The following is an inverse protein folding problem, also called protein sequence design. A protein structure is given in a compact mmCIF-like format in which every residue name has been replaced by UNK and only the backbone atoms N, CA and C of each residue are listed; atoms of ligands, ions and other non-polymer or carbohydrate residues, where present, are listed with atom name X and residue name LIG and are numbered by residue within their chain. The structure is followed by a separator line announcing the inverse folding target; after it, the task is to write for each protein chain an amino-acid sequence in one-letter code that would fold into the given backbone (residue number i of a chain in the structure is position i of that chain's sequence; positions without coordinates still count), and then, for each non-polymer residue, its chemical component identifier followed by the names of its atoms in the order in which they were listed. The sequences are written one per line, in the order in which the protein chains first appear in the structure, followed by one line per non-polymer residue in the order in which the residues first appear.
data_IF_876016274566
#
_entry.id   IF_876016274566
#
_cell.length_a   1.000
_cell.length_b   1.000
_cell.length_c   1.000
_cell.angle_alpha   90.00
_cell.angle_beta   90.00
_cell.angle_gamma   90.00
#
_symmetry.space_group_name_H-M   'P 1'
#
loop_
_entity.id
_entity.type
_entity.pdbx_description
1 polymer ?
#
# COMPACT_ATOMS: atom_id res chain seq x y z
N UNK A 1 -22.11 60.01 -4.02
CA UNK A 1 -20.32 59.34 -3.65
C UNK A 1 -20.55 58.38 -2.93
N UNK A 2 -21.02 57.62 -1.95
CA UNK A 2 -21.38 57.10 -1.21
C UNK A 2 -21.54 56.08 -1.74
N UNK A 3 -22.68 54.56 -2.67
CA UNK A 3 -22.66 53.65 -3.07
C UNK A 3 -21.42 53.08 -3.25
N UNK A 4 -20.41 53.74 -4.16
CA UNK A 4 -18.83 53.21 -4.37
C UNK A 4 -18.33 53.06 -3.31
N UNK A 5 -18.27 53.66 -2.32
CA UNK A 5 -17.29 53.08 -1.24
C UNK A 5 -17.78 51.64 -0.29
N UNK A 6 -18.85 51.59 -0.51
CA UNK A 6 -19.86 49.91 0.21
C UNK A 6 -19.77 48.91 -0.56
N UNK A 7 -19.15 49.12 -1.90
CA UNK A 7 -18.98 48.02 -2.56
C UNK A 7 -17.30 47.30 -2.86
N UNK A 8 -16.36 48.92 -2.01
CA UNK A 8 -14.68 48.55 -2.38
C UNK A 8 -14.59 47.21 -1.26
N UNK A 9 -15.14 46.53 0.00
CA UNK A 9 -14.63 45.70 0.36
C UNK A 9 -15.33 44.14 -0.20
N UNK A 10 -16.48 44.10 -0.81
CA UNK A 10 -17.02 43.36 -1.38
C UNK A 10 -15.70 42.64 -2.61
N UNK A 11 -15.54 44.09 -3.93
CA UNK A 11 -15.27 44.09 -4.78
C UNK A 11 -13.31 43.49 -4.35
N UNK A 12 -12.74 43.91 -3.03
CA UNK A 12 -11.62 43.11 -2.55
C UNK A 12 -11.70 41.72 -1.90
N UNK A 13 -12.56 41.52 -1.80
CA UNK A 13 -12.77 39.87 -1.08
C UNK A 13 -13.35 38.85 -2.61
N UNK A 14 -13.93 39.58 -3.52
CA UNK A 14 -14.27 38.89 -4.78
C UNK A 14 -12.34 38.51 -5.22
N UNK A 15 -11.33 39.98 -5.45
CA UNK A 15 -10.82 39.60 -6.05
C UNK A 15 -9.93 39.16 -5.54
N UNK A 16 -9.77 38.92 -4.14
CA UNK A 16 -9.38 37.52 -2.75
C UNK A 16 -9.09 36.26 -3.24
N UNK A 17 -10.61 36.45 -3.65
CA UNK A 17 -11.20 34.77 -3.71
C UNK A 17 -10.79 34.60 -4.92
N UNK A 18 -10.51 35.31 -6.10
CA UNK A 18 -10.51 34.85 -7.16
C UNK A 18 -8.59 34.33 -7.21
N UNK A 19 -7.78 35.35 -6.52
CA UNK A 19 -6.90 35.11 -6.59
C UNK A 19 -5.94 33.63 -5.70
N UNK A 20 -7.16 33.28 -4.93
CA UNK A 20 -7.14 31.94 -3.73
C UNK A 20 -7.42 30.97 -4.72
N UNK A 21 -8.68 31.07 -5.42
CA UNK A 21 -9.27 29.88 -6.49
C UNK A 21 -7.95 30.14 -7.80
N UNK A 22 -7.56 30.98 -8.37
CA UNK A 22 -6.65 31.29 -9.41
C UNK A 22 -5.52 30.16 -9.03
N UNK A 23 -4.74 30.48 -7.45
CA UNK A 23 -4.02 30.26 -7.06
C UNK A 23 -3.97 28.55 -6.68
N UNK A 24 -5.12 28.05 -6.15
CA UNK A 24 -5.60 26.68 -6.17
C UNK A 24 -5.56 25.87 -7.30
N UNK A 25 -6.42 26.55 -8.44
CA UNK A 25 -6.31 25.51 -9.61
C UNK A 25 -4.60 25.77 -10.21
N UNK A 26 -4.25 27.06 -10.19
CA UNK A 26 -2.94 26.97 -10.95
C UNK A 26 -1.93 25.92 -9.51
N UNK A 27 -1.95 26.05 -8.57
CA UNK A 27 -1.70 24.41 -8.02
C UNK A 27 -1.73 23.19 -7.88
N UNK A 28 -2.99 23.23 -8.49
CA UNK A 28 -3.77 22.00 -8.87
C UNK A 28 -3.30 21.39 -10.37
N UNK A 29 -2.92 22.32 -11.50
CA UNK A 29 -2.39 22.46 -12.77
C UNK A 29 -0.45 22.33 -12.83
N UNK A 30 0.10 22.71 -11.99
CA UNK A 30 1.49 22.72 -11.64
C UNK A 30 1.89 21.50 -10.77
N UNK A 31 1.35 21.45 -10.00
CA UNK A 31 1.45 20.03 -8.98
C UNK A 31 1.38 18.52 -9.51
N UNK A 32 1.64 18.71 -10.80
CA UNK A 32 1.65 17.00 -11.48
C UNK A 32 0.64 16.29 -11.59
N UNK A 33 -0.77 17.26 -11.49
CA UNK A 33 -2.28 16.53 -11.65
C UNK A 33 -2.33 15.77 -13.05
N UNK A 34 -1.47 15.60 -13.92
CA UNK A 34 -1.45 14.40 -14.95
C UNK A 34 -2.88 13.66 -15.12
N UNK A 35 -3.70 12.85 -15.57
CA UNK A 35 -4.09 12.08 -15.50
C UNK A 35 -3.44 10.83 -15.52
N UNK A 36 -2.97 9.69 -14.07
CA UNK A 36 -2.25 8.63 -14.43
C UNK A 36 -3.77 7.99 -15.28
N UNK A 37 -3.56 7.65 -16.65
CA UNK A 37 -4.15 7.20 -17.73
C UNK A 37 -3.08 5.83 -17.74
N UNK A 38 -3.69 4.74 -17.02
CA UNK A 38 -3.40 3.66 -16.63
C UNK A 38 -4.01 2.81 -18.23
N UNK A 39 -3.09 1.48 -18.25
CA UNK A 39 -3.58 0.53 -19.44
C UNK A 39 -3.77 -0.34 -18.85
N UNK A 40 -4.92 -1.41 -18.86
CA UNK A 40 -4.92 -2.80 -18.36
C UNK A 40 -3.57 -3.32 -18.60
N UNK A 41 -3.35 -4.03 -17.00
CA UNK A 41 -2.05 -4.72 -17.07
C UNK A 41 -2.29 -5.82 -17.70
N UNK A 42 -1.32 -6.42 -18.96
CA UNK A 42 -1.58 -8.06 -19.58
C UNK A 42 -1.38 -8.68 -19.04
N UNK A 43 -2.53 -9.44 -18.21
CA UNK A 43 -2.74 -10.90 -17.70
C UNK A 43 -2.65 -12.00 -18.18
N UNK A 44 -1.46 -12.85 -18.27
CA UNK A 44 -1.79 -14.12 -18.70
C UNK A 44 -2.85 -14.99 -18.21
N UNK A 45 -3.57 -16.26 -18.83
CA UNK A 45 -4.49 -16.93 -18.31
C UNK A 45 -3.98 -18.14 -17.10
N UNK A 46 -3.77 -18.10 -16.34
CA UNK A 46 -3.63 -18.78 -15.05
C UNK A 46 -4.07 -20.19 -15.67
N UNK A 47 -3.12 -21.36 -15.15
CA UNK A 47 -2.99 -22.79 -15.33
C UNK A 47 -3.59 -23.10 -13.82
N UNK A 48 -3.46 -22.51 -12.81
CA UNK A 48 -4.09 -22.83 -11.82
C UNK A 48 -5.64 -22.58 -10.53
N UNK A 49 -6.13 -23.17 -10.37
CA UNK A 49 -7.89 -23.24 -9.89
C UNK A 49 -7.98 -22.86 -8.47
N UNK A 50 -6.53 -23.35 -7.57
CA UNK A 50 -6.58 -23.32 -6.09
C UNK A 50 -5.27 -23.22 -5.48
N UNK A 51 -5.43 -22.92 -4.56
CA UNK A 51 -4.21 -22.59 -3.75
C UNK A 51 -3.47 -23.86 -3.25
N UNK A 52 -4.32 -24.88 -3.01
CA UNK A 52 -3.61 -25.92 -2.91
C UNK A 52 -2.66 -26.52 -4.04
N UNK A 53 -3.23 -26.12 -5.47
CA UNK A 53 -2.20 -26.38 -6.70
C UNK A 53 -1.07 -25.75 -6.91
N UNK A 54 -1.31 -24.25 -6.45
CA UNK A 54 -0.28 -23.54 -5.97
C UNK A 54 1.11 -23.60 -5.40
N UNK A 55 0.95 -23.84 -4.21
CA UNK A 55 1.55 -24.22 -3.68
C UNK A 55 2.46 -25.27 -3.25
N UNK A 56 1.69 -26.11 -3.78
CA UNK A 56 2.29 -27.46 -4.48
C UNK A 56 2.93 -27.72 -5.45
N UNK A 57 3.92 -26.84 -6.20
CA UNK A 57 4.53 -26.32 -7.84
C UNK A 57 4.95 -25.21 -6.90
N UNK A 58 5.71 -25.06 -5.84
CA UNK A 58 7.05 -23.93 -5.97
C UNK A 58 7.41 -23.33 -7.63
N UNK A 59 8.04 -22.16 -7.19
CA UNK A 59 8.85 -21.64 -8.35
C UNK A 59 9.84 -20.77 -8.41
N UNK A 60 11.02 -21.31 -9.09
CA UNK A 60 12.29 -20.32 -9.06
C UNK A 60 11.97 -18.98 -9.00
N UNK A 61 11.50 -18.22 -7.89
CA UNK A 61 10.84 -17.03 -7.46
C UNK A 61 11.51 -16.82 -6.25
N UNK A 62 12.15 -15.32 -5.80
CA UNK A 62 11.94 -15.42 -4.45
C UNK A 62 11.95 -13.23 -4.01
N UNK A 63 12.13 -13.44 -2.67
CA UNK A 63 11.61 -12.44 -2.57
C UNK A 63 12.38 -11.86 -0.83
N UNK A 64 12.89 -10.49 -1.43
CA UNK A 64 13.67 -9.94 -0.14
C UNK A 64 13.19 -8.62 0.39
N UNK A 65 12.57 -8.34 1.60
CA UNK A 65 12.69 -7.22 1.82
C UNK A 65 13.48 -6.25 2.45
N UNK A 66 13.58 -5.28 2.24
CA UNK A 66 14.21 -3.75 2.98
C UNK A 66 13.38 -2.62 3.31
N UNK A 67 14.42 -1.58 4.07
CA UNK A 67 13.69 -0.50 4.69
C UNK A 67 14.19 0.40 4.03
N UNK A 68 13.07 1.65 3.86
CA UNK A 68 13.58 2.49 3.18
C UNK A 68 13.46 3.50 4.05
N UNK A 69 12.78 3.91 5.08
CA UNK A 69 12.88 4.48 6.37
C UNK A 69 11.68 4.06 7.04
N UNK A 70 10.98 4.92 8.08
CA UNK A 70 10.60 4.70 9.00
C UNK A 70 9.52 5.83 9.15
N UNK A 71 7.87 5.70 9.41
CA UNK A 71 7.13 6.35 9.94
C UNK A 71 6.54 6.44 11.56
N UNK A 72 6.70 7.52 12.10
CA UNK A 72 6.67 7.73 13.69
C UNK A 72 5.34 8.15 13.55
N UNK A 73 4.60 7.46 14.46
CA UNK A 73 3.19 7.58 14.77
C UNK A 73 2.47 6.78 15.57
N UNK A 74 1.18 6.79 16.36
CA UNK A 74 0.69 5.99 17.13
C UNK A 74 0.33 5.21 15.93
N UNK A 75 0.50 3.76 16.29
CA UNK A 75 0.44 2.97 14.91
C UNK A 75 -1.06 2.23 15.35
N UNK A 76 -1.83 2.21 16.30
CA UNK A 76 -3.47 1.85 16.16
C UNK A 76 -4.28 2.85 15.80
N UNK A 77 -3.95 4.39 15.53
CA UNK A 77 -4.50 4.81 14.47
C UNK A 77 -4.77 4.44 13.21
N UNK A 78 -4.14 3.27 12.76
CA UNK A 78 -4.31 2.41 11.41
C UNK A 78 -5.30 1.94 11.20
N UNK A 79 -5.98 1.46 12.52
CA UNK A 79 -6.38 0.26 12.67
C UNK A 79 -7.88 0.77 12.85
N UNK A 80 -9.06 0.21 12.62
CA UNK A 80 -10.58 -0.09 12.86
C UNK A 80 -10.50 0.65 13.88
N UNK A 81 -11.37 2.12 14.04
CA UNK A 81 -11.51 2.33 15.84
C UNK A 81 -12.71 1.98 16.18
N UNK A 82 -13.73 1.15 15.55
CA UNK A 82 -14.93 0.30 16.10
C UNK A 82 -14.79 -1.13 16.47
N UNK A 83 -13.48 -1.78 16.65
CA UNK A 83 -12.82 -2.66 16.57
C UNK A 83 -13.17 -2.71 18.66
N UNK A 84 -13.77 -3.55 19.15
CA UNK A 84 -13.57 -3.17 21.08
C UNK A 84 -12.13 -3.57 21.18
N UNK A 85 -11.32 -4.31 20.61
CA UNK A 85 -10.28 -5.05 20.89
C UNK A 85 -8.59 -3.75 20.45
N UNK A 86 -9.34 -3.00 20.14
CA UNK A 86 -8.48 -1.75 19.99
C UNK A 86 -7.95 -1.02 21.11
N UNK A 87 -8.47 -1.15 22.41
CA UNK A 87 -8.34 -1.02 23.45
C UNK A 87 -7.41 -1.53 24.18
N UNK A 88 -7.06 -2.67 23.52
CA UNK A 88 -5.52 -3.30 23.82
C UNK A 88 -4.73 -3.39 22.78
N UNK A 89 -4.41 -2.39 22.34
CA UNK A 89 -3.47 -1.91 20.83
C UNK A 89 -2.71 -0.88 22.15
N UNK A 90 -1.19 -0.85 21.85
CA UNK A 90 -0.14 -0.75 22.00
C UNK A 90 -0.80 1.09 21.35
N UNK A 91 -1.23 2.06 22.07
CA UNK A 91 -1.00 3.48 21.54
C UNK A 91 0.49 4.49 21.66
N UNK A 92 1.18 3.88 22.30
CA UNK A 92 2.10 4.81 22.40
C UNK A 92 3.19 4.92 20.81
N UNK A 93 3.50 6.36 20.72
CA UNK A 93 3.96 6.39 19.08
C UNK A 93 5.41 5.35 19.16
N UNK A 94 5.68 5.11 17.87
CA UNK A 94 6.33 4.23 17.67
C UNK A 94 6.53 4.05 15.87
N UNK A 95 8.08 3.56 15.45
CA UNK A 95 8.65 3.51 14.29
C UNK A 95 7.86 2.46 13.35
N UNK A 96 6.79 2.42 12.65
CA UNK A 96 6.89 1.81 11.27
C UNK A 96 7.28 1.80 10.27
N UNK A 97 7.93 0.44 9.85
CA UNK A 97 9.11 0.74 9.03
C UNK A 97 8.49 0.49 7.53
N UNK A 98 9.22 1.20 6.84
CA UNK A 98 8.05 1.79 5.43
C UNK A 98 9.23 0.83 4.46
N UNK A 99 8.76 0.08 3.94
CA UNK A 99 9.54 -1.39 3.32
C UNK A 99 8.85 -1.66 1.70
N UNK A 100 9.86 -1.95 1.36
CA UNK A 100 10.14 -2.35 -0.26
C UNK A 100 10.61 -4.01 -0.29
N UNK A 101 9.59 -4.56 -1.19
CA UNK A 101 10.06 -5.74 -1.43
C UNK A 101 10.23 -6.18 -2.46
N UNK A 102 11.82 -6.60 -2.84
CA UNK A 102 12.44 -7.48 -4.38
C UNK A 102 12.10 -8.15 -4.13
N UNK A 103 11.29 -8.78 -5.60
CA UNK A 103 10.99 -9.97 -5.99
C UNK A 103 11.59 -10.03 -7.31
N UNK A 104 12.75 -11.40 -7.01
CA UNK A 104 13.28 -11.80 -8.20
C UNK A 104 13.24 -13.03 -8.59
N UNK A 105 12.56 -13.04 -9.80
CA UNK A 105 12.58 -14.77 -10.71
C UNK A 105 13.47 -15.00 -11.79
N UNK A 106 13.64 -16.29 -11.87
CA UNK A 106 14.85 -16.15 -12.47
C UNK A 106 15.06 -16.50 -13.92
N UNK A 107 13.63 -16.23 -14.64
CA UNK A 107 13.62 -16.27 -16.03
C UNK A 107 13.42 -14.50 -16.24
N UNK A 108 12.67 -14.02 -15.55
CA UNK A 108 11.87 -12.50 -15.87
C UNK A 108 12.41 -11.65 -15.35
N UNK A 109 13.84 -11.83 -13.94
CA UNK A 109 14.61 -10.82 -13.68
C UNK A 109 13.94 -10.47 -12.57
N UNK A 110 14.33 -8.90 -12.41
CA UNK A 110 13.55 -8.15 -10.94
C UNK A 110 12.36 -7.11 -11.32
N UNK A 111 11.50 -7.30 -10.19
CA UNK A 111 10.18 -6.72 -9.85
C UNK A 111 10.46 -5.97 -8.63
N UNK A 112 9.73 -4.69 -8.12
CA UNK A 112 9.62 -4.45 -7.15
C UNK A 112 7.84 -4.60 -6.70
N UNK A 113 8.15 -4.59 -5.15
CA UNK A 113 6.69 -4.61 -4.98
C UNK A 113 6.53 -3.41 -3.38
N UNK A 114 6.04 -2.26 -4.35
CA UNK A 114 6.52 -0.38 -3.40
C UNK A 114 7.15 0.02 -4.12
N UNK A 115 7.65 1.07 -3.42
CA UNK A 115 8.87 1.81 -3.86
C UNK A 115 9.46 2.50 -2.52
N UNK A 116 8.77 2.64 -1.45
CA UNK A 116 9.29 3.47 -0.42
C UNK A 116 9.47 4.78 -0.33
N UNK A 117 10.52 5.12 -0.09
CA UNK A 117 11.41 6.76 0.42
C UNK A 117 12.15 6.58 -0.68
N UNK A 118 12.89 8.01 -1.49
CA UNK A 118 13.63 8.68 -1.97
C UNK A 118 14.78 8.99 -0.65
N UNK A 119 15.72 9.75 -0.99
CA UNK A 119 16.88 9.93 -0.23
C UNK A 119 16.20 11.48 0.63
N UNK A 120 15.23 12.13 0.11
CA UNK A 120 14.79 13.63 0.75
C UNK A 120 14.21 13.28 2.33
N UNK A 121 13.73 11.65 2.19
CA UNK A 121 13.43 11.79 3.74
C UNK A 121 14.40 11.85 4.86
N UNK A 122 15.75 11.65 4.32
CA UNK A 122 16.84 11.90 5.06
C UNK A 122 17.54 13.35 4.72
N UNK A 123 17.69 14.08 3.81
CA UNK A 123 18.06 15.66 3.48
C UNK A 123 16.68 16.58 4.22
N UNK A 124 15.91 16.03 3.93
CA UNK A 124 14.82 17.37 4.47
C UNK A 124 13.92 16.54 5.32
N UNK A 125 13.87 15.93 6.41
CA UNK A 125 12.87 15.62 7.29
C UNK A 125 11.89 16.68 7.98
N UNK A 126 11.22 16.22 8.25
CA UNK A 126 10.96 14.98 8.65
C UNK A 126 9.37 14.67 7.36
N UNK A 127 9.52 15.76 6.19
CA UNK A 127 8.44 14.79 5.58
C UNK A 127 9.46 15.01 3.78
N UNK A 128 10.35 15.17 4.04
CA UNK A 128 11.01 14.71 2.51
C UNK A 128 10.32 15.01 0.98
N UNK A 129 10.10 14.30 0.45
CA UNK A 129 9.53 14.55 -1.28
C UNK A 129 7.40 14.72 -0.90
N UNK A 130 7.27 14.66 0.30
CA UNK A 130 5.52 14.73 0.23
C UNK A 130 4.88 16.08 -0.30
N UNK A 131 3.35 16.22 -0.55
CA UNK A 131 3.26 17.19 -0.97
C UNK A 131 3.01 18.36 0.57
N UNK A 132 2.72 19.78 0.25
CA UNK A 132 2.51 20.27 1.24
C UNK A 132 1.35 20.06 2.00
N UNK A 133 0.06 19.83 1.43
CA UNK A 133 -1.31 19.33 1.74
C UNK A 133 -0.70 18.21 2.75
N UNK A 134 0.18 16.90 2.45
CA UNK A 134 0.32 15.59 2.77
C UNK A 134 1.60 16.41 4.47
N UNK A 135 1.96 16.66 3.82
CA UNK A 135 3.41 17.53 5.25
C UNK A 135 2.32 18.29 6.31
N UNK A 136 1.35 19.24 5.62
CA UNK A 136 0.40 19.94 7.02
C UNK A 136 -0.36 18.71 7.43
N UNK A 137 -1.00 17.62 6.92
CA UNK A 137 -1.95 16.79 7.78
C UNK A 137 -1.06 15.89 8.82
N UNK A 138 -0.01 15.49 7.84
CA UNK A 138 1.22 14.67 9.41
C UNK A 138 1.71 15.61 9.99
N UNK A 139 1.71 16.85 10.12
CA UNK A 139 2.07 18.14 11.43
C UNK A 139 1.11 18.15 12.48
N UNK A 140 -0.26 17.94 11.72
CA UNK A 140 -1.69 18.19 12.41
C UNK A 140 -1.59 16.75 13.03
N UNK A 141 -1.19 15.92 12.87
CA UNK A 141 -1.57 14.36 13.47
C UNK A 141 -0.16 13.88 14.20
N UNK A 142 0.76 14.84 14.51
CA UNK A 142 1.90 14.54 15.11
C UNK A 142 3.12 13.61 14.34
N UNK A 143 2.07 13.42 13.09
CA UNK A 143 3.59 12.19 12.45
C UNK A 143 4.48 12.51 11.65
N UNK A 144 5.91 12.01 12.12
CA UNK A 144 6.81 12.20 11.35
C UNK A 144 6.99 11.25 10.88
N UNK A 145 8.22 11.50 9.68
CA UNK A 145 9.05 10.63 8.97
C UNK A 145 10.36 10.49 9.13
N UNK A 146 11.28 9.74 9.31
CA UNK A 146 12.88 9.92 9.62
C UNK A 146 13.20 8.31 8.16
N UNK A 147 14.68 8.62 7.97
CA UNK A 147 15.12 7.83 7.61
C UNK A 147 16.64 8.23 7.52
N UNK A 148 17.46 7.05 7.57
CA UNK A 148 19.41 6.46 8.02
C UNK A 148 19.70 7.02 6.19
N UNK A 149 20.89 7.86 6.44
CA UNK A 149 21.98 8.36 4.78
C UNK A 149 22.00 6.35 4.29
N UNK A 150 21.33 6.81 3.19
CA UNK A 150 21.53 5.46 2.47
C UNK A 150 20.39 4.24 2.51
N UNK A 151 19.63 4.68 3.54
CA UNK A 151 18.29 3.46 3.61
C UNK A 151 17.05 3.56 2.16
N UNK A 152 17.44 4.72 1.19
CA UNK A 152 16.60 5.43 0.18
C UNK A 152 16.66 4.13 -0.93
N UNK A 153 15.25 4.09 -1.58
CA UNK A 153 15.66 3.59 -2.49
C UNK A 153 16.42 3.24 -3.62
N UNK A 154 16.85 4.23 -3.87
CA UNK A 154 18.12 4.23 -4.91
C UNK A 154 19.53 3.60 -4.18
N UNK A 155 19.88 4.06 -2.94
CA UNK A 155 20.99 3.80 -2.69
C UNK A 155 20.51 1.97 -2.18
N UNK A 156 19.62 1.76 -2.34
CA UNK A 156 19.08 0.33 -2.11
C UNK A 156 19.39 -0.74 -3.28
N UNK A 157 18.54 -0.21 -4.30
CA UNK A 157 18.68 -0.97 -5.87
C UNK A 157 20.54 -0.78 -6.46
N UNK A 158 21.15 0.38 -6.60
CA UNK A 158 22.53 0.58 -6.49
C UNK A 158 23.01 -0.65 -5.76
N UNK A 159 23.07 -0.72 -4.30
CA UNK A 159 24.15 -2.00 -3.60
C UNK A 159 23.58 -3.26 -4.32
N UNK A 160 22.75 -3.77 -4.42
CA UNK A 160 22.09 -4.70 -5.12
C UNK A 160 22.78 -5.48 -6.66
N UNK A 161 22.56 -4.14 -6.89
CA UNK A 161 23.09 -3.72 -8.82
C UNK A 161 21.50 -4.45 -9.43
N UNK A 162 20.21 -4.10 -8.56
CA UNK A 162 18.99 -4.25 -9.10
C UNK A 162 18.28 -2.76 -10.31
N UNK A 163 17.64 -3.96 -10.94
CA UNK A 163 17.33 -2.73 -12.03
C UNK A 163 15.79 -3.15 -12.28
N UNK A 164 14.70 -2.63 -11.86
CA UNK A 164 13.52 -3.81 -11.70
C UNK A 164 12.50 -2.92 -13.07
N UNK A 165 11.82 -4.16 -13.51
CA UNK A 165 11.39 -3.83 -15.16
C UNK A 165 9.72 -3.38 -14.68
N UNK A 166 9.45 -3.53 -13.42
CA UNK A 166 8.29 -3.31 -13.00
C UNK A 166 8.20 -2.76 -11.34
N UNK A 167 7.08 -2.31 -11.17
CA UNK A 167 6.80 -1.99 -9.58
C UNK A 167 5.19 -1.99 -9.25
N UNK A 168 5.40 -3.39 -8.63
CA UNK A 168 3.87 -3.60 -8.39
C UNK A 168 3.28 -3.04 -7.03
N UNK A 169 2.45 -1.81 -7.17
CA UNK A 169 2.19 -1.03 -5.71
C UNK A 169 1.10 -1.89 -4.88
N UNK A 170 1.04 -1.94 -3.79
CA UNK A 170 -0.05 -2.47 -2.85
C UNK A 170 -0.98 -1.49 -2.88
N UNK A 171 -0.93 -0.09 -2.68
CA UNK A 171 -1.68 1.03 -3.00
C UNK A 171 -0.45 1.85 -3.31
N UNK A 172 -1.35 3.29 -3.64
CA UNK A 172 -0.82 4.35 -4.10
C UNK A 172 -0.76 5.39 -2.64
N UNK A 173 -0.80 5.26 -1.24
CA UNK A 173 0.10 6.04 -0.52
C UNK A 173 0.99 6.69 -0.49
N UNK A 174 1.65 7.57 -0.19
CA UNK A 174 2.77 8.55 -0.09
C UNK A 174 3.94 7.76 0.28
N UNK A 175 3.65 6.95 1.44
CA UNK A 175 5.20 6.08 1.64
C UNK A 175 5.53 4.83 0.77
N UNK A 176 4.32 4.34 0.29
CA UNK A 176 4.57 3.51 -0.84
C UNK A 176 4.96 4.09 -1.90
N UNK A 177 5.29 5.03 -2.39
CA UNK A 177 5.48 5.76 -3.75
C UNK A 177 6.64 6.85 -3.60
N UNK A 178 6.96 7.25 -2.42
CA UNK A 178 8.06 8.44 -2.66
C UNK A 178 8.99 8.15 -3.11
N UNK A 179 9.92 6.55 -3.31
CA UNK A 179 10.83 6.22 -3.73
C UNK A 179 10.66 6.13 -5.32
N UNK A 180 9.69 6.36 -6.06
CA UNK A 180 9.10 6.38 -7.78
C UNK A 180 10.30 7.25 -8.62
N UNK A 181 10.04 8.46 -8.35
CA UNK A 181 11.68 9.19 -8.79
C UNK A 181 12.71 8.70 -8.56
N UNK A 182 13.34 7.65 -8.08
CA UNK A 182 14.41 7.34 -8.09
C UNK A 182 14.52 5.96 -9.32
N UNK A 183 13.42 5.41 -9.78
CA UNK A 183 13.19 4.63 -11.19
C UNK A 183 13.71 5.14 -12.11
N UNK A 184 14.14 4.08 -13.04
CA UNK A 184 13.64 4.68 -14.66
C UNK A 184 12.51 5.18 -15.29
N UNK A 185 12.79 5.53 -16.43
CA UNK A 185 11.35 6.43 -16.58
C UNK A 185 10.67 5.29 -17.17
N UNK A 186 11.30 4.71 -17.99
CA UNK A 186 10.75 3.09 -18.65
C UNK A 186 10.33 1.81 -17.42
N UNK A 187 10.33 2.20 -16.34
CA UNK A 187 10.07 0.97 -15.51
C UNK A 187 8.18 1.48 -15.29
N UNK A 188 7.65 -0.10 -15.63
CA UNK A 188 6.16 -0.32 -15.55
C UNK A 188 5.97 0.35 -14.22
N UNK A 189 4.52 1.18 -13.72
CA UNK A 189 4.47 1.34 -12.66
C UNK A 189 2.81 0.84 -12.60
N UNK A 190 2.22 -0.43 -11.83
CA UNK A 190 1.17 -1.53 -11.83
C UNK A 190 0.76 -1.43 -10.22
N UNK A 191 -0.55 -1.30 -10.76
CA UNK A 191 -1.43 -0.88 -9.27
C UNK A 191 -2.90 -1.30 -9.51
N UNK A 192 -3.87 -1.45 -8.81
CA UNK A 192 -5.20 -1.90 -8.93
C UNK A 192 -5.99 -0.80 -9.96
N UNK A 193 -7.06 -1.31 -10.64
CA UNK A 193 -7.34 -0.18 -11.61
C UNK A 193 -7.97 1.31 -11.04
N UNK A 194 -8.81 0.78 -9.59
CA UNK A 194 -9.54 1.75 -8.99
C UNK A 194 -9.14 2.67 -7.96
N UNK A 195 -7.52 2.30 -7.62
CA UNK A 195 -6.03 2.67 -6.85
C UNK A 195 -6.03 4.23 -6.82
N UNK A 196 -5.85 4.45 -8.27
CA UNK A 196 -5.72 6.01 -9.19
C UNK A 196 -6.57 7.24 -8.74
N UNK A 197 -7.65 7.13 -7.81
CA UNK A 197 -8.11 7.81 -7.68
C UNK A 197 -8.04 9.47 -7.17
N UNK A 198 -8.45 10.48 -7.76
CA UNK A 198 -8.41 11.66 -7.17
C UNK A 198 -7.44 12.24 -6.19
N UNK A 199 -8.14 11.44 -5.20
CA UNK A 199 -7.48 11.90 -3.96
C UNK A 199 -6.13 11.39 -3.56
N UNK A 200 -5.77 9.80 -3.64
CA UNK A 200 -4.36 9.09 -4.25
C UNK A 200 -3.73 10.10 -5.21
N UNK A 201 -4.44 10.36 -5.82
CA UNK A 201 -2.96 11.46 -7.01
C UNK A 201 -2.74 12.65 -6.06
N UNK A 202 -3.90 13.51 -5.74
CA UNK A 202 -3.44 14.44 -4.37
C UNK A 202 -2.54 14.53 -3.24
N UNK A 203 -2.42 13.15 -3.11
CA UNK A 203 -1.48 12.87 -2.15
C UNK A 203 -0.02 12.43 -2.49
N UNK A 204 -0.14 12.35 -3.06
CA UNK A 204 1.66 11.46 -3.61
C UNK A 204 2.41 12.41 -4.68
N UNK A 205 1.53 13.71 -4.88
CA UNK A 205 2.66 15.25 -5.69
C UNK A 205 3.16 14.32 -6.45
N UNK A 206 4.18 14.89 -6.97
CA UNK A 206 5.13 14.54 -8.35
C UNK A 206 5.96 13.25 -8.14
N UNK A 207 5.20 12.21 -7.56
CA UNK A 207 6.01 11.08 -7.26
C UNK A 207 6.62 10.64 -8.55
N UNK A 208 5.55 10.61 -9.28
CA UNK A 208 5.03 10.08 -10.64
C UNK A 208 5.52 10.91 -11.98
N UNK A 209 5.94 12.03 -11.67
CA UNK A 209 6.80 12.87 -13.02
C UNK A 209 7.87 12.04 -13.72
N UNK A 210 7.60 12.71 -14.79
CA UNK A 210 8.49 11.94 -15.69
C UNK A 210 7.81 10.35 -16.21
N UNK A 211 6.84 9.67 -15.17
CA UNK A 211 6.44 8.32 -15.86
C UNK A 211 5.35 8.28 -16.57
N UNK A 212 5.56 7.01 -17.32
CA UNK A 212 4.06 7.49 -18.61
C UNK A 212 3.58 6.18 -18.93
N UNK A 213 4.03 4.66 -18.11
CA UNK A 213 3.78 3.54 -18.29
C UNK A 213 3.25 2.63 -17.18
N UNK A 214 1.73 3.45 -16.67
CA UNK A 214 1.30 3.60 -16.15
C UNK A 214 0.14 1.95 -15.91
N UNK A 215 -0.34 1.14 -15.09
CA UNK A 215 -1.20 -0.28 -15.74
C UNK A 215 -1.88 -0.49 -14.41
N UNK A 216 -3.34 -0.95 -14.92
CA UNK A 216 -4.43 -1.20 -13.35
C UNK A 216 -4.71 -2.77 -14.04
N UNK A 217 -4.82 -2.83 -12.38
CA UNK A 217 -5.09 -4.80 -12.45
C UNK A 217 -6.07 -5.16 -12.24
N UNK A 218 -6.84 -5.23 -13.04
CA UNK A 218 -8.99 -5.78 -13.03
C UNK A 218 -9.31 -6.87 -12.78
N UNK A 219 -9.58 -6.17 -11.35
CA UNK A 219 -9.85 -7.61 -10.32
C UNK A 219 -11.54 -7.69 -10.66
N UNK A 220 -12.31 -7.20 -10.95
CA UNK A 220 -14.22 -7.07 -10.97
C UNK A 220 -13.96 -8.59 -11.64
N UNK A 221 -13.28 -9.10 -12.40
CA UNK A 221 -13.42 -10.23 -14.10
C UNK A 221 -12.48 -11.48 -13.17
N UNK A 222 -11.48 -10.99 -12.14
CA UNK A 222 -10.57 -12.22 -11.71
C UNK A 222 -10.82 -13.53 -11.05
N UNK A 223 -10.76 -14.49 -11.59
CA UNK A 223 -11.16 -15.85 -10.48
C UNK A 223 -10.90 -15.57 -9.35
N UNK A 224 -12.44 -15.73 -8.40
CA UNK A 224 -12.18 -16.06 -6.81
C UNK A 224 -11.45 -17.19 -6.05
N UNK A 225 -10.48 -17.22 -5.79
CA UNK A 225 -9.64 -18.19 -5.06
C UNK A 225 -10.08 -18.70 -3.54
N UNK A 226 -10.27 -19.41 -2.73
CA UNK A 226 -11.06 -19.41 -1.34
C UNK A 226 -9.61 -19.76 -0.84
N UNK A 227 -9.54 -19.46 0.51
CA UNK A 227 -10.53 -18.47 0.94
C UNK A 227 -10.19 -17.37 0.90
N UNK A 228 -9.14 -16.76 -0.07
CA UNK A 228 -8.95 -15.39 -0.61
C UNK A 228 -10.10 -14.74 -1.74
N UNK A 229 -9.75 -13.76 -1.81
CA UNK A 229 -10.83 -13.24 -2.79
C UNK A 229 -10.38 -12.85 -4.32
N UNK A 230 -10.51 -12.46 -5.24
CA UNK A 230 -9.87 -12.57 -6.86
C UNK A 230 -8.66 -12.53 -6.67
N UNK A 231 -8.38 -13.63 -7.53
CA UNK A 231 -6.58 -13.06 -7.47
C UNK A 231 -6.29 -14.00 -8.91
N UNK A 232 -4.92 -13.14 -9.40
CA UNK A 232 -4.61 -12.64 -10.55
C UNK A 232 -3.26 -13.16 -10.40
N UNK A 233 -3.01 -14.29 -11.36
CA UNK A 233 -1.78 -14.95 -11.66
C UNK A 233 -0.88 -14.00 -12.59
N UNK A 234 0.31 -13.18 -12.06
CA UNK A 234 0.87 -11.90 -12.38
C UNK A 234 1.27 -12.30 -14.12
N UNK A 235 2.53 -13.38 -13.61
CA UNK A 235 3.23 -14.23 -14.76
C UNK A 235 2.62 -15.44 -15.47
N UNK A 236 1.03 -16.27 -14.53
CA UNK A 236 0.84 -17.15 -16.09
C UNK A 236 1.69 -19.04 -15.61
N UNK A 237 2.56 -18.47 -14.51
CA UNK A 237 2.91 -19.69 -14.85
C UNK A 237 2.68 -20.10 -12.78
N UNK A 238 2.07 -19.06 -12.49
CA UNK A 238 1.62 -19.61 -11.06
C UNK A 238 2.67 -19.12 -9.41
N UNK A 239 4.23 -18.69 -10.15
CA UNK A 239 4.96 -18.28 -9.29
C UNK A 239 4.84 -16.28 -8.70
N UNK A 240 3.67 -15.40 -9.08
CA UNK A 240 3.84 -14.28 -8.30
C UNK A 240 2.09 -14.13 -8.56
N UNK A 241 1.43 -13.57 -7.90
CA UNK A 241 -0.01 -13.80 -7.36
C UNK A 241 -0.25 -12.00 -6.57
N UNK A 242 -1.65 -11.36 -7.59
CA UNK A 242 -2.00 -10.44 -6.86
C UNK A 242 -3.14 -10.73 -6.48
N UNK A 243 -3.54 -9.97 -5.34
CA UNK A 243 -4.80 -10.27 -4.86
C UNK A 243 -5.60 -9.71 -3.86
N UNK A 244 -7.01 -9.22 -4.28
CA UNK A 244 -7.61 -7.98 -4.15
C UNK A 244 -7.90 -8.17 -2.58
N UNK A 245 -7.51 -7.13 -1.57
CA UNK A 245 -7.92 -6.68 0.01
C UNK A 245 -8.26 -5.51 0.00
N UNK A 246 -9.22 -4.76 -0.46
CA UNK A 246 -9.79 -4.07 -0.40
C UNK A 246 -10.37 -3.19 1.30
N UNK A 247 -9.90 -2.32 1.34
CA UNK A 247 -10.53 -1.56 2.74
C UNK A 247 -9.74 -0.34 3.11
N UNK A 248 -8.42 -0.38 3.33
CA UNK A 248 -7.57 0.25 3.70
C UNK A 248 -7.54 2.04 2.43
N UNK A 249 -7.21 0.99 1.33
CA UNK A 249 -7.53 1.71 -0.26
C UNK A 249 -8.92 0.77 -0.95
N UNK A 250 -9.45 1.54 -1.68
CA UNK A 250 -10.53 0.86 -2.16
C UNK A 250 -10.18 -0.12 -3.43
N UNK A 251 -8.57 -0.22 -3.75
CA UNK A 251 -8.24 -1.21 -4.93
C UNK A 251 -6.66 -1.74 -4.02
N UNK A 252 -6.30 -2.09 -2.98
CA UNK A 252 -5.70 -2.47 -2.21
C UNK A 252 -5.28 -3.83 -2.48
N UNK A 253 -3.69 -4.10 -2.42
CA UNK A 253 -3.44 -5.54 -3.24
C UNK A 253 -2.33 -5.91 -2.09
N UNK A 254 -2.55 -7.54 -2.09
CA UNK A 254 -1.46 -8.11 -1.16
C UNK A 254 -1.19 -9.31 -2.85
N UNK A 255 0.29 -9.62 -2.04
CA UNK A 255 1.30 -10.40 -2.88
C UNK A 255 1.60 -11.97 -2.55
N UNK A 256 1.58 -12.79 -3.21
CA UNK A 256 1.88 -13.84 -2.72
C UNK A 256 2.82 -14.41 -3.84
N UNK A 257 4.06 -15.01 -3.17
CA UNK A 257 5.32 -15.07 -3.77
C UNK A 257 5.53 -16.27 -3.93
N UNK A 258 5.14 -17.28 -4.58
CA UNK A 258 4.94 -18.90 -4.76
C UNK A 258 6.42 -19.38 -4.90
N UNK A 259 7.59 -19.03 -4.04
CA UNK A 259 8.79 -19.35 -3.80
C UNK A 259 8.63 -20.71 -2.77
N UNK A 260 10.10 -21.30 -2.61
CA UNK A 260 10.63 -22.10 -1.54
C UNK A 260 11.53 -21.63 0.05
N UNK A 261 10.89 -21.31 0.25
CA UNK A 261 9.24 -20.91 1.28
C UNK A 261 8.39 -19.75 0.76
N UNK A 262 6.95 -20.40 0.33
CA UNK A 262 6.40 -19.52 0.04
C UNK A 262 6.06 -17.76 0.99
N UNK A 263 5.46 -16.70 0.31
CA UNK A 263 5.76 -15.74 1.32
C UNK A 263 4.48 -14.82 0.55
N UNK A 264 3.10 -14.53 1.89
CA UNK A 264 2.21 -13.66 1.57
C UNK A 264 2.52 -12.22 2.28
N UNK A 265 2.38 -11.39 0.85
CA UNK A 265 2.97 -9.46 2.04
C UNK A 265 1.38 -8.89 2.07
N UNK A 266 0.77 -8.53 3.08
CA UNK A 266 -0.42 -8.32 3.13
C UNK A 266 -0.45 -6.95 3.02
N UNK A 267 0.72 -6.36 2.83
CA UNK A 267 0.12 -4.63 2.52
C UNK A 267 -0.34 -3.67 3.76
N UNK A 268 -1.02 -2.84 3.85
CA UNK A 268 -1.66 -2.56 4.83
C UNK A 268 -3.35 -2.77 4.99
N UNK A 269 -3.54 -3.78 4.01
CA UNK A 269 -4.66 -4.27 4.69
C UNK A 269 -4.20 -5.56 6.05
N UNK A 270 -3.14 -5.65 6.35
CA UNK A 270 -2.72 -5.65 7.54
C UNK A 270 -0.97 -5.21 8.08
N UNK A 271 -1.24 -4.07 9.11
CA UNK A 271 0.25 -3.13 9.21
C UNK A 271 1.13 -3.87 9.70
N UNK A 272 0.80 -4.88 11.10
CA UNK A 272 2.02 -5.49 12.08
C UNK A 272 0.12 -6.46 12.55
N UNK A 273 1.79 -8.24 12.94
CA UNK A 273 1.36 -8.91 13.41
C UNK A 273 0.25 -9.22 14.43
N UNK A 274 0.23 -7.87 15.39
CA UNK A 274 -0.18 -7.94 16.18
C UNK A 274 -2.10 -7.64 15.76
N UNK A 275 -2.60 -6.46 14.85
CA UNK A 275 -3.85 -5.93 14.36
C UNK A 275 -3.94 -7.97 13.55
N UNK A 276 -2.83 -7.87 12.48
CA UNK A 276 -3.48 -9.95 12.07
C UNK A 276 -4.27 -10.65 12.81
N UNK A 277 -3.28 -10.74 14.17
CA UNK A 277 -3.23 -12.25 15.14
C UNK A 277 -4.66 -11.49 15.83
N UNK A 278 -4.83 -10.15 16.27
CA UNK A 278 -6.25 -9.99 16.68
C UNK A 278 -7.38 -10.10 16.32
N UNK A 279 -6.74 -10.15 14.68
CA UNK A 279 -8.33 -9.82 13.93
C UNK A 279 -9.17 -8.79 13.88
N UNK A 280 -8.12 -7.19 14.02
CA UNK A 280 -8.41 -5.95 13.98
C UNK A 280 -8.07 -5.42 12.72
N UNK A 281 -9.03 -5.11 12.28
CA UNK A 281 -8.89 -4.88 9.80
C UNK A 281 -8.67 -3.43 10.29
N UNK A 282 -7.71 -2.76 8.88
CA UNK A 282 -7.08 -1.58 9.04
C UNK A 282 -8.37 -0.74 9.17
N UNK A 283 -7.90 0.50 9.25
CA UNK A 283 -9.12 1.63 8.86
C UNK A 283 -8.43 2.17 7.44
N UNK A 284 -10.04 1.92 6.94
CA UNK A 284 -10.28 2.91 5.81
C UNK A 284 -10.85 4.26 5.50
N UNK A 285 -10.87 4.47 4.18
CA UNK A 285 -11.34 6.10 4.33
C UNK A 285 -12.33 6.63 5.19
N UNK A 286 -13.41 5.23 4.79
CA UNK A 286 -14.45 5.44 5.36
C UNK A 286 -15.32 4.39 6.76
N UNK A 287 -16.58 4.23 6.32
CA UNK A 287 -17.39 3.16 7.40
C UNK A 287 -16.93 2.09 6.38
N UNK A 288 -17.29 2.55 4.86
CA UNK A 288 -17.56 1.04 4.30
C UNK A 288 -16.66 0.48 3.69
N UNK A 289 -15.27 1.24 3.77
CA UNK A 289 -13.91 1.00 3.42
C UNK A 289 -13.25 -0.02 4.71
N UNK A 290 -13.51 0.73 5.91
CA UNK A 290 -13.33 -0.28 7.12
C UNK A 290 -13.37 -1.23 7.17
N UNK A 291 -15.20 -1.86 6.62
CA UNK A 291 -15.97 -2.91 6.69
C UNK A 291 -15.72 -3.80 5.64
N UNK A 292 -15.32 -3.68 4.38
CA UNK A 292 -14.24 -4.07 3.66
C UNK A 292 -12.86 -4.34 3.72
N UNK A 293 -12.25 -3.57 4.77
CA UNK A 293 -11.12 -4.17 5.04
C UNK A 293 -11.03 -5.24 6.26
N UNK A 294 -12.21 -5.38 7.06
CA UNK A 294 -12.36 -6.53 7.89
C UNK A 294 -12.51 -7.75 6.69
N UNK A 295 -13.32 -7.74 6.02
CA UNK A 295 -13.61 -8.80 5.02
C UNK A 295 -12.16 -9.66 4.81
N UNK A 296 -11.61 -8.86 3.69
CA UNK A 296 -9.80 -8.74 3.40
C UNK A 296 -8.98 -9.51 4.50
N UNK A 297 -9.03 -8.75 5.64
CA UNK A 297 -8.05 -9.41 6.73
C UNK A 297 -8.75 -10.82 7.13
N UNK A 298 -9.82 -10.81 7.35
CA UNK A 298 -10.52 -12.68 7.66
C UNK A 298 -10.41 -13.54 6.43
N UNK A 299 -10.38 -13.11 5.35
CA UNK A 299 -9.69 -14.22 4.11
C UNK A 299 -8.07 -14.57 4.39
N UNK A 300 -7.50 -13.19 4.53
CA UNK A 300 -5.81 -13.44 4.53
C UNK A 300 -5.57 -14.06 5.98
N UNK A 301 -6.44 -14.01 7.03
CA UNK A 301 -6.10 -15.29 8.40
C UNK A 301 -6.86 -16.69 7.93
N UNK A 302 -8.25 -16.35 7.56
CA UNK A 302 -8.23 -18.02 7.00
C UNK A 302 -7.26 -18.67 5.77
N UNK A 303 -6.77 -18.07 4.95
CA UNK A 303 -5.47 -18.44 4.52
C UNK A 303 -4.27 -18.97 4.98
N UNK A 304 -3.81 -18.22 5.99
CA UNK A 304 -3.28 -18.47 6.70
C UNK A 304 -3.26 -19.39 7.95
N UNK A 305 -4.81 -19.86 8.35
CA UNK A 305 -4.57 -20.74 9.41
C UNK A 305 -4.46 -22.33 8.23
N UNK A 306 -4.89 -22.02 6.79
CA UNK A 306 -5.28 -23.57 6.04
C UNK A 306 -3.62 -23.43 5.34
N UNK A 307 -2.50 -22.63 5.12
CA UNK A 307 -1.59 -22.65 4.52
C UNK A 307 -0.41 -22.14 5.61
N UNK A 308 -0.73 -23.09 6.71
CA UNK A 308 0.73 -22.70 7.72
C UNK A 308 2.00 -22.79 7.56
N UNK A 309 2.35 -22.96 6.34
CA UNK A 309 4.04 -22.97 5.95
C UNK A 309 4.54 -21.48 4.59
N UNK A 310 3.50 -20.65 4.65
CA UNK A 310 3.67 -19.89 3.92
C UNK A 310 3.70 -18.42 5.06
N UNK A 311 5.38 -17.78 4.77
CA UNK A 311 5.11 -16.95 5.57
C UNK A 311 4.21 -15.59 5.38
N UNK A 312 4.41 -15.05 6.72
CA UNK A 312 3.37 -13.56 6.41
C UNK A 312 4.31 -12.44 6.35
N UNK A 313 4.22 -11.41 5.82
CA UNK A 313 5.33 -10.13 6.00
C UNK A 313 4.06 -9.45 5.67
N UNK A 314 4.02 -8.38 7.12
CA UNK A 314 2.85 -7.20 7.50
C UNK A 314 3.59 -6.22 6.86
N UNK A 315 2.78 -4.44 6.38
CA UNK A 315 2.81 -3.56 5.51
C UNK A 315 4.04 -2.67 6.22
N UNK A 316 4.10 -3.12 7.30
CA UNK A 316 5.19 -1.60 8.62
C UNK A 316 5.70 -1.97 9.51
N UNK A 317 6.05 -3.51 9.61
CA UNK A 317 6.43 -4.86 10.65
C UNK A 317 7.66 -5.78 9.76
N UNK A 318 9.08 -5.36 9.66
CA UNK A 318 10.23 -5.99 9.02
C UNK A 318 10.07 -7.57 9.90
N UNK A 319 9.93 -8.49 8.95
CA UNK A 319 10.35 -9.86 9.49
C UNK A 319 11.61 -9.72 10.43
N UNK A 320 11.02 -10.92 11.22
CA UNK A 320 12.25 -11.32 12.55
C UNK A 320 12.53 -10.11 13.58
N UNK A 321 12.04 -8.82 13.51
CA UNK A 321 12.58 -7.74 14.33
C UNK A 321 11.72 -8.07 15.64
N UNK A 322 10.96 -8.63 15.84
CA UNK A 322 9.94 -9.02 17.33
C UNK A 322 10.42 -10.02 18.00
N UNK A 323 11.25 -10.58 17.91
CA UNK A 323 11.88 -12.32 18.14
C UNK A 323 10.83 -13.08 18.27
N UNK A 324 9.79 -13.14 16.86
CA UNK A 324 8.64 -14.05 16.87
C UNK A 324 9.46 -14.65 15.48
N UNK A 325 10.01 -15.59 15.69
CA UNK A 325 9.87 -16.50 14.59
C UNK A 325 8.09 -17.34 14.46
N UNK A 326 7.30 -15.55 13.83
CA UNK A 326 5.89 -15.19 13.92
C UNK A 326 5.27 -16.68 13.45
N UNK A 327 4.77 -17.12 14.95
CA UNK A 327 3.75 -17.88 14.57
C UNK A 327 2.51 -17.18 14.18
N UNK A 328 1.97 -17.34 13.16
CA UNK A 328 0.53 -17.00 12.55
C UNK A 328 -0.48 -16.56 13.52
N UNK A 329 -0.54 -17.35 14.10
CA UNK A 329 -1.39 -17.76 15.42
C UNK A 329 -0.91 -17.92 16.76
N UNK A 330 -1.01 -17.31 17.86
CA UNK A 330 -0.53 -18.09 19.17
C UNK A 330 -1.21 -19.47 19.18
N UNK A 331 -0.34 -20.67 19.75
CA UNK A 331 -1.32 -22.16 20.17
C UNK A 331 -2.60 -21.73 20.60
N UNK A 332 -3.73 -22.23 19.94
CA UNK A 332 -4.86 -22.44 20.49
C UNK A 332 -5.96 -21.68 20.57
N UNK A 333 -5.75 -21.05 19.41
CA UNK A 333 -6.42 -19.65 18.93
C UNK A 333 -7.77 -20.55 17.96
N UNK A 334 -8.81 -21.31 18.22
CA UNK A 334 -10.02 -21.41 17.49
C UNK A 334 -10.70 -20.72 18.23
N UNK A 335 -11.35 -20.40 17.19
CA UNK A 335 -12.62 -18.79 17.50
C UNK A 335 -13.43 -19.40 15.89
N UNK A 336 -14.96 -19.59 16.55
CA UNK A 336 -16.09 -20.18 15.93
C UNK A 336 -16.35 -19.59 14.33
N UNK A 337 -16.67 -20.03 13.41
CA UNK A 337 -17.12 -19.74 11.89
C UNK A 337 -18.87 -19.65 12.10
N UNK A 338 -19.34 -19.52 13.05
CA UNK A 338 -20.52 -19.39 12.96
C UNK A 338 -21.24 -17.65 13.00
N UNK A 339 -20.68 -17.01 12.31
CA UNK A 339 -21.63 -15.27 12.45
C UNK A 339 -21.15 -14.80 11.17
N UNK A 340 -20.64 -15.79 9.93
CA UNK A 340 -20.78 -14.96 8.65
C UNK A 340 -21.95 -15.71 7.92
N UNK A 341 -22.87 -15.77 8.54
CA UNK A 341 -24.24 -16.33 7.80
C UNK A 341 -25.85 -15.38 8.59
N UNK A 342 -25.21 -14.30 9.72
CA UNK A 342 -26.41 -13.24 9.93
C UNK A 342 -26.12 -11.92 9.26
N UNK A 343 -25.65 -11.56 8.63
CA UNK A 343 -25.31 -10.08 8.00
C UNK A 343 -25.82 -9.90 6.44
N UNK A 344 -26.89 -11.28 6.14
CA UNK A 344 -27.61 -10.86 4.78
C UNK A 344 -28.87 -11.17 5.15
N UNK A 345 -29.58 -10.03 5.39
CA UNK A 345 -31.40 -9.75 5.43
C UNK A 345 -31.40 -8.35 5.80
#
# INVERSE_FOLDING_TARGET
MSRLRALRPFLRAAVILIFAVGALVAWLLRGGFSRIESRPYPVPSSRFSSWNDVLAHPREISVTTFRTGVVHMDACLNLDPASPKQVACDHVPRDLDVLVHWVHHARLGDFLIDAGFDDSFAHHPPYGNYAAAMSLFNRSNGVTNRQRPGEDLQSQLARRKIHPTAVFFTHLHPDHTAGVPALESETELVFGSAEASFLARAAVANHFSGKSKFFGIEFAAAPVIAPLGPSVDLFGDGSFWAISVPGHTDDSIAYLINGAPPVLLTGDASHFAWAFQNGVGPRGWDRAGTARGYVSLEQLRAFARAYPNVQIVFGHEIPGRSGSTARQFPAGHRDDLSRLSQQTD
#
